data_IF_344539895828
#
_entry.id   IF_344539895828
#
_cell.length_a   1.000
_cell.length_b   1.000
_cell.length_c   1.000
_cell.angle_alpha   90.00
_cell.angle_beta   90.00
_cell.angle_gamma   90.00
#
_symmetry.space_group_name_H-M   'P 1'
#
loop_
_entity.id
_entity.type
_entity.pdbx_description
1 polymer ?
#
# COMPACT_ATOMS: atom_id res chain seq x y z
N UNK A 1 -6.93 28.33 -10.75
CA UNK A 1 -8.59 27.82 -10.74
C UNK A 1 -8.01 26.46 -9.99
N UNK A 2 -9.38 26.07 -9.40
CA UNK A 2 -9.24 24.79 -9.28
C UNK A 2 -9.43 23.61 -10.09
N UNK A 3 -8.78 22.78 -10.73
CA UNK A 3 -8.95 22.09 -11.72
C UNK A 3 -9.66 20.86 -11.99
N UNK A 4 -10.40 20.90 -10.49
CA UNK A 4 -10.92 19.41 -10.23
C UNK A 4 -10.59 18.14 -9.71
N UNK A 5 -9.58 18.14 -9.62
CA UNK A 5 -8.19 16.89 -9.52
C UNK A 5 -8.53 16.39 -8.59
N UNK A 6 -9.16 14.91 -8.34
CA UNK A 6 -8.82 14.55 -7.60
C UNK A 6 -7.21 13.11 -7.16
N UNK A 7 -7.37 13.04 -6.06
CA UNK A 7 -6.03 11.73 -6.47
C UNK A 7 -5.94 10.98 -5.18
N UNK A 8 -5.86 9.53 -5.45
CA UNK A 8 -5.91 8.83 -4.51
C UNK A 8 -4.87 8.80 -3.42
N UNK A 9 -3.83 9.30 -3.54
CA UNK A 9 -2.73 9.74 -2.32
C UNK A 9 -1.76 8.77 -3.28
N UNK A 10 -0.46 8.25 -2.99
CA UNK A 10 0.63 7.55 -3.21
C UNK A 10 0.48 6.39 -2.32
N UNK A 11 0.23 5.21 -3.59
CA UNK A 11 0.02 3.69 -2.39
C UNK A 11 1.21 2.59 -2.95
N UNK A 12 1.79 2.36 -1.88
CA UNK A 12 2.83 1.17 -2.39
C UNK A 12 2.28 0.15 -3.15
N UNK A 13 3.27 -0.67 -3.51
CA UNK A 13 3.28 -1.69 -4.73
C UNK A 13 3.69 -2.93 -3.43
N UNK A 14 3.62 -4.27 -3.99
CA UNK A 14 4.10 -5.25 -2.94
C UNK A 14 5.15 -5.59 -3.58
N UNK A 15 6.20 -4.30 -4.39
CA UNK A 15 7.41 -4.94 -5.51
C UNK A 15 8.09 -3.56 -4.47
N UNK A 16 7.75 -2.82 -4.25
CA UNK A 16 8.72 -2.01 -3.41
C UNK A 16 8.70 -0.50 -4.40
N UNK A 17 7.65 -0.35 -5.03
CA UNK A 17 7.76 0.76 -6.52
C UNK A 17 5.83 1.52 -5.63
N UNK A 18 5.86 2.64 -6.37
CA UNK A 18 4.67 3.23 -5.55
C UNK A 18 3.80 3.62 -6.97
N UNK A 19 2.61 3.55 -6.82
CA UNK A 19 1.47 3.90 -7.91
C UNK A 19 0.28 5.09 -6.99
N UNK A 20 -0.17 6.11 -7.88
CA UNK A 20 -1.34 6.70 -7.90
C UNK A 20 -2.25 6.95 -8.67
N UNK A 21 -3.25 7.26 -8.31
CA UNK A 21 -4.51 7.13 -9.32
C UNK A 21 -5.31 8.45 -9.06
N UNK A 22 -4.78 9.74 -10.29
CA UNK A 22 -5.29 10.78 -10.45
C UNK A 22 -6.69 11.23 -10.97
N UNK A 23 -7.65 11.87 -10.96
CA UNK A 23 -9.06 11.62 -11.94
C UNK A 23 -9.47 12.75 -11.68
N UNK A 24 -10.33 13.17 -12.76
CA UNK A 24 -10.86 14.59 -13.29
C UNK A 24 -12.90 14.63 -13.78
N UNK A 25 -13.39 14.97 -13.01
CA UNK A 25 -14.89 14.46 -13.25
C UNK A 25 -14.68 15.59 -14.85
N UNK A 26 -15.18 15.28 -15.97
CA UNK A 26 -15.61 15.67 -17.69
C UNK A 26 -16.80 15.27 -17.81
N UNK A 27 -17.03 16.45 -18.27
CA UNK A 27 -19.14 16.25 -19.44
C UNK A 27 -18.51 15.47 -19.85
N UNK A 28 -19.62 14.74 -20.58
CA UNK A 28 -19.00 13.92 -21.77
C UNK A 28 -19.56 14.92 -23.41
N UNK A 29 -19.86 15.81 -22.91
CA UNK A 29 -19.99 16.38 -24.29
C UNK A 29 -18.83 17.90 -23.85
N UNK A 30 -17.78 17.30 -23.26
CA UNK A 30 -16.71 18.36 -23.69
C UNK A 30 -15.96 17.67 -25.11
N UNK A 31 -15.89 18.26 -26.15
CA UNK A 31 -14.79 17.56 -26.74
C UNK A 31 -12.83 18.13 -27.19
N UNK A 32 -13.53 18.55 -25.87
CA UNK A 32 -11.59 18.85 -25.30
C UNK A 32 -10.82 17.72 -25.22
N UNK A 33 -9.28 18.46 -26.11
CA UNK A 33 -8.11 17.00 -25.81
C UNK A 33 -7.73 17.37 -24.31
N UNK A 34 -7.66 16.03 -23.25
CA UNK A 34 -7.04 16.37 -21.92
C UNK A 34 -5.46 15.82 -22.32
N UNK A 35 -4.68 15.81 -21.24
CA UNK A 35 -3.54 15.29 -21.09
C UNK A 35 -3.50 14.82 -19.48
N UNK A 36 -2.85 13.84 -19.11
CA UNK A 36 -1.53 13.50 -17.62
C UNK A 36 -0.43 13.29 -18.26
N UNK A 37 0.09 14.39 -17.58
CA UNK A 37 1.61 14.37 -17.96
C UNK A 37 2.29 13.89 -16.26
N UNK A 38 2.79 12.79 -16.63
CA UNK A 38 4.07 12.36 -15.07
C UNK A 38 5.34 12.56 -15.60
N UNK A 39 5.87 13.22 -14.42
CA UNK A 39 7.11 13.56 -14.16
C UNK A 39 7.77 13.21 -12.93
N UNK A 40 8.70 12.00 -13.18
CA UNK A 40 9.23 11.13 -12.29
C UNK A 40 10.98 11.64 -12.18
N UNK A 41 11.04 12.77 -11.71
CA UNK A 41 12.58 13.40 -11.71
C UNK A 41 13.77 12.26 -11.32
N UNK A 42 13.73 11.49 -10.38
CA UNK A 42 14.56 10.06 -9.94
C UNK A 42 15.23 9.50 -10.85
N UNK A 43 14.22 9.01 -11.95
CA UNK A 43 14.33 8.93 -12.72
C UNK A 43 14.26 9.27 -13.97
N UNK A 44 14.35 10.65 -13.82
CA UNK A 44 14.50 11.15 -15.67
C UNK A 44 13.48 10.67 -16.12
N UNK A 45 12.35 10.29 -16.02
CA UNK A 45 11.16 10.08 -16.55
C UNK A 45 10.60 10.84 -17.03
N UNK A 46 10.01 11.71 -18.35
CA UNK A 46 8.61 12.80 -18.32
C UNK A 46 7.66 11.66 -19.09
N UNK A 47 6.31 11.40 -19.13
CA UNK A 47 5.57 10.74 -19.93
C UNK A 47 4.20 11.80 -19.71
N UNK A 48 3.74 12.04 -21.15
CA UNK A 48 2.58 12.85 -21.70
C UNK A 48 1.79 11.92 -21.92
N UNK A 49 0.41 11.68 -21.93
CA UNK A 49 -0.64 10.51 -22.76
C UNK A 49 -1.61 12.04 -22.73
N UNK A 50 -2.20 11.57 -24.14
CA UNK A 50 -3.50 12.47 -24.48
C UNK A 50 -4.59 11.90 -25.21
N UNK A 51 -6.01 12.12 -24.29
CA UNK A 51 -6.85 11.50 -24.82
C UNK A 51 -8.43 12.79 -24.96
N UNK A 52 -9.26 12.14 -25.58
CA UNK A 52 -10.31 13.38 -26.13
C UNK A 52 -9.93 14.21 -27.30
N UNK A 53 -10.50 15.25 -28.17
CA UNK A 53 -10.47 15.65 -29.04
C UNK A 53 -11.25 14.71 -30.02
N UNK A 54 -11.38 16.04 -31.16
CA UNK A 54 -12.37 15.15 -32.30
C UNK A 54 -11.35 13.90 -33.09
N UNK A 55 -12.18 12.85 -33.20
CA UNK A 55 -11.54 11.85 -33.90
C UNK A 55 -10.87 11.87 -34.71
N UNK A 56 -10.24 11.93 -35.64
CA UNK A 56 -9.76 12.19 -36.92
C UNK A 56 -9.91 10.50 -36.96
N UNK A 57 -11.11 9.81 -37.77
CA UNK A 57 -10.81 8.59 -38.04
C UNK A 57 -10.35 8.27 -39.34
N UNK A 58 -8.99 7.54 -38.80
CA UNK A 58 -8.39 6.89 -39.85
C UNK A 58 -9.24 5.74 -40.51
N UNK A 59 -9.82 5.45 -41.59
CA UNK A 59 -10.49 4.13 -41.85
C UNK A 59 -8.95 3.04 -42.30
N UNK A 60 -9.38 2.03 -41.23
CA UNK A 60 -7.97 0.72 -42.00
C UNK A 60 -8.71 -0.16 -43.04
N UNK A 61 -7.58 0.34 -43.93
CA UNK A 61 -7.65 -0.79 -45.14
C UNK A 61 -7.56 -2.53 -44.79
N UNK A 62 -8.39 -3.00 -45.23
CA UNK A 62 -8.80 -4.26 -45.09
C UNK A 62 -7.66 -5.22 -45.79
N UNK A 63 -6.93 -6.30 -44.65
CA UNK A 63 -5.90 -7.25 -44.72
C UNK A 63 -6.78 -8.57 -44.02
N UNK A 64 -6.08 -9.38 -45.02
CA UNK A 64 -6.99 -10.82 -45.35
C UNK A 64 -7.21 -11.86 -44.01
N UNK A 65 -8.09 -12.23 -43.62
CA UNK A 65 -8.60 -13.27 -42.81
C UNK A 65 -7.62 -14.39 -42.30
N UNK A 66 -7.24 -14.16 -41.08
CA UNK A 66 -6.76 -15.32 -40.28
C UNK A 66 -7.39 -16.41 -39.88
N UNK A 67 -7.27 -17.51 -40.05
CA UNK A 67 -8.03 -19.03 -39.67
C UNK A 67 -8.19 -19.16 -38.26
N UNK A 68 -9.28 -19.27 -37.70
CA UNK A 68 -9.44 -19.90 -36.00
C UNK A 68 -9.12 -21.17 -35.78
N UNK A 69 -8.30 -21.72 -35.10
CA UNK A 69 -8.22 -23.57 -34.58
C UNK A 69 -9.33 -24.02 -33.79
N UNK A 70 -9.95 -24.93 -34.25
CA UNK A 70 -10.95 -25.40 -33.30
C UNK A 70 -10.02 -25.58 -31.65
N UNK A 71 -11.02 -25.85 -30.70
CA UNK A 71 -10.52 -26.40 -29.56
C UNK A 71 -10.59 -28.02 -29.54
N UNK A 72 -9.34 -28.48 -29.07
CA UNK A 72 -9.20 -29.83 -28.95
C UNK A 72 -9.67 -30.08 -27.40
N UNK A 73 -10.98 -30.90 -27.09
CA UNK A 73 -11.15 -31.98 -26.04
C UNK A 73 -9.86 -32.41 -25.02
N UNK A 74 -9.65 -31.89 -23.72
CA UNK A 74 -9.19 -32.01 -22.77
C UNK A 74 -9.65 -32.63 -21.57
N UNK A 75 -9.72 -33.96 -21.43
CA UNK A 75 -10.08 -34.98 -20.29
C UNK A 75 -10.55 -34.12 -18.77
N UNK A 76 -11.49 -35.11 -18.04
CA UNK A 76 -11.84 -34.60 -16.57
C UNK A 76 -10.95 -34.50 -15.15
N UNK A 77 -10.74 -32.98 -14.77
CA UNK A 77 -10.18 -32.70 -14.07
C UNK A 77 -10.39 -33.81 -12.40
N UNK A 78 -9.64 -34.07 -11.67
CA UNK A 78 -9.26 -34.63 -10.73
C UNK A 78 -9.86 -33.10 -9.84
N UNK A 79 -10.92 -33.66 -8.81
CA UNK A 79 -11.01 -32.55 -7.83
C UNK A 79 -9.85 -31.81 -7.32
N UNK A 80 -9.52 -30.68 -7.65
CA UNK A 80 -8.92 -29.80 -6.28
C UNK A 80 -9.68 -29.35 -5.75
N UNK A 81 -9.33 -29.53 -4.35
CA UNK A 81 -10.08 -28.71 -3.32
C UNK A 81 -9.83 -27.67 -3.27
N UNK A 82 -11.30 -26.66 -3.22
CA UNK A 82 -11.87 -25.48 -3.04
C UNK A 82 -9.98 -24.72 -3.09
N UNK A 83 -10.55 -23.53 -4.04
CA UNK A 83 -8.91 -22.25 -3.33
C UNK A 83 -9.14 -21.82 -1.94
N UNK A 84 -7.85 -22.52 -1.67
CA UNK A 84 -7.57 -21.28 0.24
C UNK A 84 -7.59 -19.67 -0.48
N UNK A 85 -8.65 -19.34 -0.01
CA UNK A 85 -8.36 -17.95 -0.23
C UNK A 85 -7.56 -17.14 1.48
N UNK A 86 -6.56 -16.81 0.77
CA UNK A 86 -5.05 -16.36 1.67
C UNK A 86 -6.14 -13.98 1.65
N UNK A 87 -5.54 -13.56 2.61
CA UNK A 87 -6.20 -12.41 2.96
C UNK A 87 -4.85 -11.69 3.85
N UNK A 88 -4.61 -10.78 3.82
CA UNK A 88 -3.59 -9.27 3.99
C UNK A 88 -3.94 -8.56 4.86
N UNK A 89 -3.15 -8.38 5.90
CA UNK A 89 -3.28 -6.47 6.74
C UNK A 89 -2.17 -5.93 6.91
N UNK A 90 -0.92 -5.50 5.82
CA UNK A 90 -0.62 -4.54 5.53
C UNK A 90 -0.50 -3.25 6.49
N UNK A 91 0.35 -2.76 7.37
CA UNK A 91 0.39 -1.11 7.50
C UNK A 91 1.77 -0.84 6.84
N UNK A 92 1.85 0.82 6.21
CA UNK A 92 2.71 0.99 5.67
C UNK A 92 2.64 2.26 5.92
N UNK A 93 4.33 2.99 6.52
CA UNK A 93 4.64 4.27 6.74
C UNK A 93 6.01 4.26 5.79
N UNK A 94 5.57 5.57 5.50
CA UNK A 94 6.67 6.37 4.75
C UNK A 94 6.99 7.51 4.94
N UNK A 95 8.22 8.00 5.15
CA UNK A 95 9.15 9.73 5.58
C UNK A 95 9.94 9.66 4.43
N UNK A 96 9.83 10.75 4.04
CA UNK A 96 10.49 11.80 3.59
C UNK A 96 11.70 12.47 4.38
N UNK A 97 12.08 12.63 3.77
CA UNK A 97 13.75 13.84 4.21
C UNK A 97 13.50 15.07 4.78
N UNK A 98 12.85 15.77 3.75
CA UNK A 98 12.54 16.85 3.33
C UNK A 98 11.07 17.67 2.66
N UNK A 99 10.25 17.85 2.75
CA UNK A 99 9.17 18.38 1.70
C UNK A 99 9.48 18.50 0.49
N UNK A 100 8.65 17.92 -0.63
CA UNK A 100 8.97 18.24 -2.04
C UNK A 100 8.00 19.20 -2.62
N UNK A 101 6.91 19.70 -1.47
CA UNK A 101 6.07 20.87 -2.17
C UNK A 101 5.23 20.03 -2.88
N UNK A 102 4.52 19.21 -3.78
CA UNK A 102 4.22 18.61 -4.64
C UNK A 102 2.55 18.20 -3.85
N UNK A 103 1.46 18.44 -4.57
CA UNK A 103 0.46 18.41 -4.00
C UNK A 103 -0.18 16.86 -3.81
N UNK A 104 -0.26 16.37 -2.48
CA UNK A 104 -0.87 14.82 -2.12
C UNK A 104 0.50 14.45 -1.69
N UNK A 105 1.73 15.11 -1.80
CA UNK A 105 2.58 14.28 -1.40
C UNK A 105 3.60 15.50 0.44
N UNK A 106 3.04 13.99 1.03
CA UNK A 106 3.10 14.57 2.36
C UNK A 106 4.58 13.80 2.98
N UNK A 107 5.65 14.92 3.83
CA UNK A 107 6.53 14.56 4.65
C UNK A 107 6.60 13.01 5.85
N UNK A 108 5.39 12.55 6.06
CA UNK A 108 4.98 11.64 6.27
C UNK A 108 3.19 11.14 6.57
N UNK A 109 3.32 9.87 5.68
CA UNK A 109 2.23 9.07 5.54
C UNK A 109 1.79 7.79 6.16
N UNK A 110 1.08 7.48 6.62
CA UNK A 110 0.62 6.13 6.73
C UNK A 110 -0.75 5.48 6.97
N UNK A 111 -0.79 4.14 6.14
CA UNK A 111 -2.03 3.73 5.61
C UNK A 111 -2.09 2.10 6.08
N UNK A 112 -3.17 1.44 6.56
CA UNK A 112 -3.36 0.58 6.60
C UNK A 112 -3.96 -0.37 5.36
N UNK A 113 -4.11 -1.15 5.26
CA UNK A 113 -4.40 -2.03 3.50
C UNK A 113 -4.93 -3.61 4.01
N UNK A 114 -6.41 -3.76 3.10
CA UNK A 114 -7.10 -5.31 3.24
C UNK A 114 -7.11 -5.71 2.27
N UNK A 115 -6.99 -7.01 2.32
CA UNK A 115 -6.52 -7.67 0.56
C UNK A 115 -6.26 -6.27 -0.55
N UNK A 116 -5.12 -5.38 -0.11
CA UNK A 116 -4.96 -4.33 -0.85
C UNK A 116 -5.52 -2.77 -1.19
N UNK A 117 -6.81 -3.30 -0.14
CA UNK A 117 -7.94 -2.15 -0.72
C UNK A 117 -7.26 -1.10 1.12
N UNK A 118 -6.95 0.44 0.72
CA UNK A 118 -7.17 0.99 1.78
C UNK A 118 -8.10 1.54 2.83
N UNK A 119 -8.50 1.10 3.90
CA UNK A 119 -9.04 1.08 5.08
C UNK A 119 -8.41 2.20 5.98
N UNK A 120 -7.32 2.42 6.05
CA UNK A 120 -7.24 3.98 7.01
C UNK A 120 -6.57 4.72 6.23
N UNK A 121 -5.49 5.80 6.38
CA UNK A 121 -5.09 7.07 6.12
C UNK A 121 -4.46 7.91 7.23
N UNK A 122 -3.32 8.53 7.28
CA UNK A 122 -2.72 9.63 8.18
C UNK A 122 -1.53 10.43 7.31
N UNK A 123 -1.78 11.55 7.34
CA UNK A 123 -0.40 12.19 6.68
C UNK A 123 -0.21 13.26 7.95
N UNK A 124 1.11 13.95 7.31
CA UNK A 124 1.81 14.76 8.71
C UNK A 124 1.04 16.61 8.63
N UNK A 125 0.34 16.51 7.50
CA UNK A 125 -0.66 17.82 7.48
C UNK A 125 -1.60 17.84 8.48
N UNK A 126 -2.63 17.01 8.58
CA UNK A 126 -4.05 16.85 8.56
C UNK A 126 -3.36 16.08 10.44
N UNK A 127 -2.69 15.38 10.80
CA UNK A 127 -2.34 14.37 11.67
C UNK A 127 -3.43 13.88 12.18
N UNK A 128 -4.30 13.02 11.81
CA UNK A 128 -5.55 12.23 11.99
C UNK A 128 -5.72 11.45 11.66
N UNK A 129 -6.08 10.14 11.81
CA UNK A 129 -6.42 8.76 11.55
C UNK A 129 -7.59 8.91 11.07
N UNK A 130 -8.00 8.87 9.64
CA UNK A 130 -9.33 8.60 9.15
C UNK A 130 -9.36 7.24 7.91
N UNK A 131 -11.00 7.08 8.33
CA UNK A 131 -11.53 5.98 7.75
C UNK A 131 -11.63 5.98 6.19
N UNK A 132 -10.88 4.76 5.70
CA UNK A 132 -11.07 4.96 4.17
C UNK A 132 -12.38 3.95 3.78
N UNK A 133 -12.89 3.31 4.60
CA UNK A 133 -14.07 2.47 4.37
C UNK A 133 -15.10 3.24 5.20
N UNK A 134 -16.74 2.78 4.38
CA UNK A 134 -17.53 2.94 5.78
C UNK A 134 -18.07 1.99 6.44
N UNK A 135 -18.00 0.93 6.92
CA UNK A 135 -17.99 -0.63 7.39
C UNK A 135 -16.74 0.17 8.87
N UNK A 136 -15.60 1.15 8.43
CA UNK A 136 -14.55 1.07 9.84
C UNK A 136 -14.82 2.47 10.73
N UNK A 137 -15.95 3.17 9.94
CA UNK A 137 -16.32 4.47 10.10
C UNK A 137 -17.70 3.77 11.24
N UNK A 138 -18.48 3.17 10.91
CA UNK A 138 -19.69 2.64 11.27
C UNK A 138 -19.32 1.64 12.63
N UNK A 139 -18.63 0.99 12.62
CA UNK A 139 -18.69 -0.28 13.28
C UNK A 139 -17.40 -0.13 14.45
N UNK A 140 -15.92 0.62 13.88
CA UNK A 140 -15.17 0.97 15.18
C UNK A 140 -15.79 1.94 16.32
N UNK A 141 -15.04 1.87 17.67
CA UNK A 141 -15.79 2.98 18.39
C UNK A 141 -14.44 3.92 18.54
N UNK A 142 -14.83 5.29 19.30
CA UNK A 142 -14.19 6.42 18.87
C UNK A 142 -12.80 6.35 19.53
N UNK A 143 -12.30 5.57 20.55
CA UNK A 143 -11.05 5.43 21.29
C UNK A 143 -10.42 4.38 20.37
N UNK A 144 -10.87 3.72 19.43
CA UNK A 144 -9.96 3.11 18.33
C UNK A 144 -9.09 3.82 17.58
N UNK A 145 -9.53 4.85 17.17
CA UNK A 145 -9.71 6.31 16.22
C UNK A 145 -8.28 7.19 16.66
N UNK A 146 -8.90 7.44 18.23
CA UNK A 146 -7.90 7.93 19.28
C UNK A 146 -6.47 7.84 19.30
N UNK A 147 -6.56 6.18 20.03
CA UNK A 147 -5.67 5.91 20.24
C UNK A 147 -4.81 5.55 18.52
N UNK A 148 -5.34 5.17 17.55
CA UNK A 148 -4.56 5.03 16.54
C UNK A 148 -3.74 6.28 16.21
N UNK A 149 -4.66 7.76 16.18
CA UNK A 149 -3.85 9.03 15.80
C UNK A 149 -3.02 9.22 16.84
N UNK A 150 -2.63 8.92 18.03
CA UNK A 150 -1.87 9.08 19.00
C UNK A 150 0.09 8.31 18.29
N UNK A 151 -1.16 7.35 18.53
CA UNK A 151 0.29 6.25 17.68
C UNK A 151 1.01 6.85 16.29
N UNK A 152 -0.15 7.34 15.43
CA UNK A 152 0.66 7.56 14.48
C UNK A 152 1.45 8.77 14.37
N UNK A 153 1.03 9.45 15.40
CA UNK A 153 2.33 10.91 15.67
C UNK A 153 3.46 10.63 16.08
N UNK A 154 3.12 9.75 17.05
CA UNK A 154 4.78 9.07 17.91
C UNK A 154 5.09 8.50 16.74
N UNK A 155 4.82 7.51 15.54
CA UNK A 155 5.65 7.10 14.81
C UNK A 155 6.36 8.41 14.00
N UNK A 156 5.18 9.13 13.02
CA UNK A 156 6.09 10.52 12.82
C UNK A 156 6.86 10.90 13.06
N UNK A 157 7.13 11.08 14.43
CA UNK A 157 8.15 12.02 15.49
C UNK A 157 9.63 10.57 15.44
N UNK A 158 9.36 9.51 15.60
CA UNK A 158 10.07 8.32 15.40
C UNK A 158 11.16 8.59 13.90
N UNK A 159 10.00 8.31 12.87
CA UNK A 159 10.67 8.29 11.57
C UNK A 159 11.39 9.76 11.34
N UNK A 160 11.34 11.38 11.81
CA UNK A 160 11.71 12.22 11.54
C UNK A 160 12.83 12.02 12.16
N UNK A 161 13.23 11.39 13.67
CA UNK A 161 14.73 11.42 13.99
C UNK A 161 15.56 10.18 13.41
N UNK A 162 14.81 9.35 13.07
CA UNK A 162 15.64 7.90 12.19
C UNK A 162 16.23 8.34 11.03
N UNK A 163 14.92 9.11 10.34
CA UNK A 163 16.01 9.30 8.72
C UNK A 163 17.42 10.19 8.43
N UNK A 164 17.35 11.22 9.78
CA UNK A 164 18.48 11.85 10.33
C UNK A 164 19.67 11.17 10.51
N UNK A 165 19.45 9.98 11.35
CA UNK A 165 20.71 8.98 11.82
C UNK A 165 20.71 7.80 10.67
N UNK A 166 19.70 7.95 9.92
CA UNK A 166 20.27 7.25 8.39
C UNK A 166 21.01 7.76 7.64
N UNK A 167 20.68 8.82 6.73
CA UNK A 167 21.11 9.31 6.47
C UNK A 167 22.55 9.70 6.77
N UNK A 168 22.76 10.31 8.13
CA UNK A 168 24.49 10.13 8.39
C UNK A 168 25.05 8.95 8.31
N UNK A 169 24.87 7.78 8.59
CA UNK A 169 24.93 6.37 8.63
C UNK A 169 25.59 5.52 7.00
N UNK A 170 24.69 6.24 6.11
CA UNK A 170 24.79 6.35 5.12
C UNK A 170 25.61 7.17 4.32
N UNK A 171 26.28 7.90 5.33
CA UNK A 171 27.13 9.02 4.53
C UNK A 171 26.91 10.07 3.38
N UNK A 172 25.20 10.36 3.41
CA UNK A 172 24.30 11.56 2.65
C UNK A 172 24.24 12.47 3.02
N UNK A 173 23.53 13.30 2.64
CA UNK A 173 23.46 14.74 2.69
C UNK A 173 21.90 15.11 2.72
N UNK A 174 21.69 16.52 2.72
CA UNK A 174 20.06 17.17 2.31
C UNK A 174 20.23 17.38 1.62
N UNK A 175 20.95 17.69 0.15
CA UNK A 175 20.88 17.66 -0.85
C UNK A 175 19.73 17.04 -2.40
N UNK A 176 19.77 15.32 -1.29
CA UNK A 176 19.03 14.68 -2.37
C UNK A 176 17.27 14.49 -1.41
N UNK A 177 16.54 14.01 -2.13
CA UNK A 177 15.56 13.59 -1.17
C UNK A 177 15.82 11.84 -0.71
N UNK A 178 15.41 11.80 0.26
CA UNK A 178 16.09 10.37 1.08
C UNK A 178 14.59 9.94 1.64
N UNK A 179 14.14 8.26 1.40
CA UNK A 179 12.81 8.18 1.98
C UNK A 179 12.93 6.89 2.73
N UNK A 180 12.60 6.39 4.38
CA UNK A 180 12.54 5.53 5.11
C UNK A 180 10.77 5.35 4.87
N UNK A 181 10.75 3.97 4.39
CA UNK A 181 9.84 3.09 4.91
C UNK A 181 9.34 1.88 5.31
N UNK A 182 8.52 1.78 6.21
CA UNK A 182 8.07 0.19 6.83
C UNK A 182 7.00 -0.08 6.44
N UNK A 183 7.10 -1.52 6.15
CA UNK A 183 5.51 -2.08 5.92
C UNK A 183 5.78 -3.39 7.20
N UNK A 184 4.50 -3.30 8.16
CA UNK A 184 4.52 -4.09 9.02
C UNK A 184 2.69 -4.68 8.95
N UNK A 185 2.70 -6.15 9.19
CA UNK A 185 1.56 -6.87 9.52
C UNK A 185 1.76 -8.01 8.81
N UNK A 186 0.46 -8.88 8.63
CA UNK A 186 0.11 -10.31 8.32
C UNK A 186 -0.65 -10.54 6.92
N UNK A 187 -0.38 -12.12 6.71
CA UNK A 187 -1.50 -12.88 6.07
C UNK A 187 -2.01 -14.13 6.61
N UNK A 188 -3.05 -14.31 6.42
CA UNK A 188 -3.71 -15.32 6.87
C UNK A 188 -5.09 -16.02 5.67
N UNK A 189 -4.61 -17.76 6.01
CA UNK A 189 -5.70 -17.74 5.23
C UNK A 189 -6.53 -18.85 5.59
N UNK A 190 -7.72 -18.60 5.32
CA UNK A 190 -9.60 -19.23 5.41
C UNK A 190 -8.96 -20.07 5.23
N UNK A 191 -9.64 -21.21 6.76
CA UNK A 191 -9.86 -22.48 6.93
C UNK A 191 -11.25 -22.82 6.34
N UNK A 192 -11.51 -24.28 6.60
CA UNK A 192 -12.89 -24.69 6.45
C UNK A 192 -13.94 -24.31 6.74
N UNK A 193 -13.21 -23.87 8.81
CA UNK A 193 -14.08 -23.67 9.33
C UNK A 193 -14.71 -22.27 9.47
N UNK A 194 -13.62 -21.20 8.73
CA UNK A 194 -14.01 -19.91 8.46
C UNK A 194 -12.98 -19.25 9.60
N UNK A 195 -11.98 -19.84 9.90
CA UNK A 195 -10.98 -19.32 11.06
C UNK A 195 -10.00 -19.05 10.16
N UNK A 196 -9.39 -18.13 10.39
CA UNK A 196 -7.98 -17.49 9.59
C UNK A 196 -6.58 -18.43 10.62
N UNK A 197 -6.23 -19.08 9.77
CA UNK A 197 -4.94 -19.41 10.14
C UNK A 197 -3.65 -18.32 9.47
N UNK A 198 -2.69 -17.98 10.49
CA UNK A 198 -1.57 -17.32 9.67
C UNK A 198 -0.83 -18.04 9.34
N UNK A 199 0.05 -17.46 8.32
CA UNK A 199 0.83 -18.10 7.13
C UNK A 199 1.95 -17.36 7.15
N UNK A 200 2.29 -15.81 6.71
CA UNK A 200 3.54 -15.22 7.15
C UNK A 200 3.14 -13.54 7.81
N UNK A 201 4.51 -13.10 8.63
CA UNK A 201 4.65 -12.03 9.13
C UNK A 201 4.97 -11.08 8.34
N UNK A 202 4.90 -9.90 7.92
CA UNK A 202 6.21 -8.47 7.27
C UNK A 202 5.96 -8.00 8.42
N UNK A 203 7.68 -7.75 8.68
CA UNK A 203 7.80 -6.51 9.57
C UNK A 203 9.67 -5.92 8.61
N UNK A 204 9.06 -4.88 7.62
CA UNK A 204 10.37 -4.61 6.98
C UNK A 204 10.75 -3.52 6.79
N UNK A 205 11.57 -2.79 6.51
CA UNK A 205 12.29 -1.63 6.56
C UNK A 205 13.34 -1.49 5.51
N UNK A 206 12.69 -0.43 4.17
CA UNK A 206 12.82 0.08 3.38
C UNK A 206 13.94 1.39 2.96
N UNK A 207 14.90 1.93 2.63
CA UNK A 207 15.53 2.88 2.66
C UNK A 207 15.67 3.34 0.70
N UNK A 208 15.45 4.87 0.59
CA UNK A 208 15.72 4.95 -0.64
C UNK A 208 14.95 3.66 -1.97
N UNK A 209 14.20 2.98 -1.47
CA UNK A 209 13.77 2.23 -2.06
C UNK A 209 14.02 0.44 -2.13
N UNK A 210 15.12 0.76 -1.37
CA UNK A 210 16.05 -0.61 -1.23
C UNK A 210 16.20 -1.20 0.48
N UNK A 211 16.07 -2.86 0.46
CA UNK A 211 15.86 -3.61 1.11
C UNK A 211 16.94 -2.77 2.37
N UNK A 212 16.71 -2.81 4.24
CA UNK A 212 17.46 -2.03 4.63
C UNK A 212 17.50 -3.80 6.05
N UNK A 213 16.53 -3.40 6.46
CA UNK A 213 15.79 -4.39 7.73
C UNK A 213 14.95 -5.11 7.70
N UNK A 214 14.80 -5.95 8.11
CA UNK A 214 13.63 -6.88 8.41
C UNK A 214 12.91 -8.12 9.45
N UNK A 215 12.31 -8.48 9.75
CA UNK A 215 12.08 -10.00 10.88
C UNK A 215 11.79 -10.91 9.96
N UNK A 216 12.35 -11.97 10.29
CA UNK A 216 12.02 -13.37 9.92
C UNK A 216 11.43 -13.75 10.83
N UNK A 217 10.09 -13.59 10.81
CA UNK A 217 8.90 -14.66 11.57
C UNK A 217 9.41 -15.92 12.30
N UNK A 218 9.74 -16.57 11.27
CA UNK A 218 10.23 -18.33 11.32
C UNK A 218 11.21 -17.97 12.49
N UNK A 219 12.26 -17.37 12.48
CA UNK A 219 13.31 -17.89 13.39
C UNK A 219 13.29 -16.55 14.40
N UNK A 220 12.49 -15.66 14.40
CA UNK A 220 12.42 -14.60 15.57
C UNK A 220 13.76 -13.88 15.47
N UNK A 221 14.11 -13.30 14.56
CA UNK A 221 15.30 -12.60 14.65
C UNK A 221 15.67 -11.78 13.35
N UNK A 222 16.37 -10.20 13.47
CA UNK A 222 16.32 -9.41 12.92
C UNK A 222 17.41 -9.82 11.23
N UNK A 223 16.95 -9.28 10.17
CA UNK A 223 17.64 -9.89 8.97
C UNK A 223 18.45 -8.37 8.29
N UNK A 224 19.46 -8.52 8.08
CA UNK A 224 20.24 -6.92 7.96
C UNK A 224 20.78 -7.08 6.49
N UNK A 225 20.28 -7.15 5.20
CA UNK A 225 21.03 -7.02 3.98
C UNK A 225 22.36 -6.42 3.93
N UNK A 226 22.27 -5.25 5.11
CA UNK A 226 23.21 -4.67 4.29
C UNK A 226 24.40 -3.99 5.49
N UNK A 227 25.52 -3.97 5.41
CA UNK A 227 26.22 -3.29 6.76
C UNK A 227 26.05 -2.44 7.51
N UNK A 228 25.45 -1.58 6.89
CA UNK A 228 24.80 -0.01 7.55
C UNK A 228 23.41 -0.60 8.54
N UNK A 229 22.89 -1.85 8.35
CA UNK A 229 22.04 -2.24 9.06
C UNK A 229 22.57 -3.13 10.03
N UNK A 230 23.64 -3.84 10.13
CA UNK A 230 23.76 -4.55 11.16
C UNK A 230 24.23 -3.95 12.78
N UNK A 231 24.30 -3.08 12.65
CA UNK A 231 24.28 -2.09 14.22
C UNK A 231 23.05 -2.19 14.44
N UNK A 232 21.97 -1.81 13.69
CA UNK A 232 20.51 -1.65 14.22
C UNK A 232 19.98 -3.17 14.50
N UNK A 233 20.50 -4.44 13.69
CA UNK A 233 20.26 -5.47 13.66
C UNK A 233 21.14 -5.94 15.47
N UNK A 234 21.83 -5.77 15.31
CA UNK A 234 22.40 -6.27 16.50
C UNK A 234 21.90 -6.03 17.76
N UNK A 235 21.64 -4.65 17.86
CA UNK A 235 21.29 -3.65 18.65
C UNK A 235 19.48 -4.45 19.23
N UNK A 236 19.00 -4.71 17.94
CA UNK A 236 17.15 -5.46 18.26
C UNK A 236 17.35 -7.41 18.45
N UNK A 237 18.28 -7.45 17.89
CA UNK A 237 18.44 -8.73 18.22
C UNK A 237 18.97 -9.09 19.99
N UNK A 238 19.41 -7.96 20.58
CA UNK A 238 20.06 -8.30 22.12
C UNK A 238 19.04 -8.05 22.97
N UNK A 239 17.64 -7.33 22.36
CA UNK A 239 16.53 -6.81 22.93
C UNK A 239 15.42 -8.13 22.70
N UNK A 240 15.12 -8.70 23.75
CA UNK A 240 14.56 -10.05 23.61
C UNK A 240 13.17 -9.63 23.85
N UNK A 241 12.41 -9.15 24.68
CA UNK A 241 10.88 -8.41 24.53
C UNK A 241 10.57 -7.76 23.37
N UNK A 242 11.19 -6.83 22.59
CA UNK A 242 11.53 -6.64 21.29
C UNK A 242 10.73 -7.75 20.16
N UNK A 243 11.52 -8.77 20.45
CA UNK A 243 11.60 -9.76 19.11
C UNK A 243 10.06 -10.72 19.53
N UNK A 244 9.99 -10.62 20.50
CA UNK A 244 8.73 -11.33 21.22
C UNK A 244 7.40 -10.51 21.38
N UNK A 245 7.63 -9.45 21.43
CA UNK A 245 6.08 -8.42 21.04
C UNK A 245 5.88 -8.53 19.39
N UNK A 246 7.53 -8.04 18.56
CA UNK A 246 7.43 -8.01 17.06
C UNK A 246 6.45 -9.27 16.60
N UNK A 247 7.11 -10.37 17.06
CA UNK A 247 6.72 -11.94 16.58
C UNK A 247 5.25 -12.31 16.96
N UNK A 248 4.96 -11.55 18.17
CA UNK A 248 3.37 -12.20 18.89
C UNK A 248 2.44 -10.94 18.37
N UNK A 249 2.71 -10.01 17.97
CA UNK A 249 1.91 -9.04 16.81
C UNK A 249 1.67 -9.64 15.57
N UNK A 250 2.66 -9.83 14.80
CA UNK A 250 2.67 -10.44 13.90
C UNK A 250 1.72 -11.73 13.57
N UNK A 251 2.09 -13.21 14.93
CA UNK A 251 1.59 -14.21 14.35
C UNK A 251 -0.10 -13.99 14.92
N UNK A 252 -0.74 -13.07 16.17
CA UNK A 252 -1.78 -13.29 16.56
C UNK A 252 -2.70 -11.73 16.41
N UNK A 253 -1.98 -10.92 17.08
CA UNK A 253 -2.81 -9.58 17.27
C UNK A 253 -2.79 -9.00 16.09
N UNK A 254 -2.12 -9.23 14.31
CA UNK A 254 -2.63 -9.19 13.69
C UNK A 254 -3.32 -9.85 12.87
N UNK A 255 -3.47 -11.24 13.33
CA UNK A 255 -4.96 -11.65 12.53
C UNK A 255 -6.08 -11.50 13.25
N UNK A 256 -6.22 -11.54 14.26
CA UNK A 256 -7.50 -11.22 15.10
C UNK A 256 -7.87 -10.11 14.44
N UNK A 257 -6.90 -8.70 14.41
CA UNK A 257 -7.74 -7.62 13.42
C UNK A 257 -8.09 -8.11 12.02
N UNK A 258 -7.12 -9.12 11.52
CA UNK A 258 -7.47 -9.23 9.82
C UNK A 258 -8.83 -10.25 10.13
N UNK A 259 -9.41 -10.75 10.83
CA UNK A 259 -10.38 -11.11 11.09
C UNK A 259 -11.64 -10.71 11.31
N UNK A 260 -11.22 -9.89 12.53
CA UNK A 260 -12.16 -8.50 12.64
C UNK A 260 -12.87 -7.40 11.45
N UNK A 261 -11.44 -7.35 10.72
CA UNK A 261 -11.92 -6.80 9.19
C UNK A 261 -12.39 -7.46 8.42
N UNK A 262 -12.17 -8.25 7.62
CA UNK A 262 -13.14 -9.10 6.98
C UNK A 262 -14.94 -9.40 7.03
N UNK A 263 -14.51 -9.50 8.10
CA UNK A 263 -16.44 -10.07 9.28
C UNK A 263 -16.89 -8.79 9.04
N UNK A 264 -16.17 -7.43 9.13
CA UNK A 264 -17.07 -6.11 9.05
C UNK A 264 -17.36 -6.08 7.28
N UNK A 265 -16.49 -6.12 6.88
CA UNK A 265 -16.50 -6.06 5.05
C UNK A 265 -17.69 -6.98 4.53
N UNK A 266 -17.44 -8.27 4.78
CA UNK A 266 -18.58 -8.91 4.81
C UNK A 266 -20.11 -8.40 4.92
N UNK A 267 -20.05 -8.68 6.08
CA UNK A 267 -21.48 -7.87 6.43
C UNK A 267 -21.87 -6.54 5.99
N UNK A 268 -20.79 -5.64 5.48
CA UNK A 268 -21.43 -4.37 4.65
C UNK A 268 -22.31 -4.93 3.41
N UNK A 269 -23.36 -4.62 3.23
CA UNK A 269 -24.36 -4.85 2.21
C UNK A 269 -23.44 -3.96 1.24
N UNK A 270 -23.35 -4.54 0.14
CA UNK A 270 -22.89 -4.21 -1.34
C UNK A 270 -23.72 -3.64 -1.60
N UNK A 271 -23.77 -1.89 -1.66
CA UNK A 271 -24.35 -0.89 -2.45
C UNK A 271 -24.13 -1.23 -4.23
N UNK A 272 -24.96 -2.56 -4.55
CA UNK A 272 -25.04 -2.54 -5.88
C UNK A 272 -25.32 -1.49 -6.45
N UNK A 273 -24.86 -0.97 -7.23
CA UNK A 273 -24.69 0.55 -8.02
C UNK A 273 -26.60 0.08 -8.68
N UNK A 274 -27.24 1.36 -7.82
CA UNK A 274 -28.78 1.40 -8.42
C UNK A 274 -28.73 2.61 -9.16
N UNK A 275 -27.87 2.50 -10.38
CA UNK A 275 -28.04 3.64 -11.22
C UNK A 275 -27.37 3.61 -12.21
N UNK A 276 -28.29 1.87 -12.96
CA UNK A 276 -28.22 1.99 -14.66
C UNK A 276 -29.49 2.46 -15.31
N UNK A 277 -29.44 4.00 -15.47
CA UNK A 277 -30.47 4.56 -16.27
C UNK A 277 -29.32 5.89 -16.93
#
# INVERSE_FOLDING_TARGET
ADDGLISSGVLPNEDHTFQRRDRVEVLRSDLSAFSCEVVHEASAVSVTRVWGGPSVVVHPTSGPSAVVPTPSKSRPSVGLDPPTKTHSLPYIYTALSKPVGLPGIHEFTAMGLLDDRMIDYFDSENQVKVPRQEWMRERLPADYWDKGTQSRKSKQQWFKVNIGILMERMRQNDSDLHVLQWMHGCEGETQPDGTLRFVRGVDMYAYDGNDFLSFDDRSGVWVAPIPEALLTKRKWDSVQVLKEYTKGYLENECIDWLSKFLNYEQQQPRNTCMYDI
#
